data_IF_801852192996
#
_entry.id   IF_801852192996
#
_cell.length_a   1.000
_cell.length_b   1.000
_cell.length_c   1.000
_cell.angle_alpha   90.00
_cell.angle_beta   90.00
_cell.angle_gamma   90.00
#
_symmetry.space_group_name_H-M   'P 1'
#
loop_
_entity.id
_entity.type
_entity.pdbx_description
1 polymer ?
#
# COMPACT_ATOMS: atom_id res chain seq x y z
N UNK A 1 -90.53 -29.43 -21.73
CA UNK A 1 -90.05 -29.71 -20.39
C UNK A 1 -88.57 -29.86 -20.80
N UNK A 2 -88.17 -29.41 -20.19
CA UNK A 2 -87.60 -28.92 -18.53
C UNK A 2 -86.11 -29.52 -18.28
N UNK A 3 -84.80 -29.53 -18.25
CA UNK A 3 -83.93 -30.14 -17.57
C UNK A 3 -82.60 -29.19 -17.46
N UNK A 4 -82.36 -27.97 -16.70
CA UNK A 4 -81.42 -27.33 -16.59
C UNK A 4 -80.50 -28.06 -15.94
N UNK A 5 -79.15 -27.84 -16.62
CA UNK A 5 -77.76 -27.98 -15.75
C UNK A 5 -76.88 -27.03 -15.42
N UNK A 6 -76.96 -26.88 -13.98
CA UNK A 6 -75.80 -25.78 -13.34
C UNK A 6 -74.61 -26.53 -13.72
N UNK A 7 -73.89 -25.45 -14.25
CA UNK A 7 -72.34 -25.93 -14.32
C UNK A 7 -71.54 -24.64 -13.64
N UNK A 8 -71.49 -24.61 -12.68
CA UNK A 8 -70.65 -24.00 -11.39
C UNK A 8 -69.16 -24.45 -12.10
N UNK A 9 -68.93 -22.52 -12.56
CA UNK A 9 -67.52 -22.14 -12.40
C UNK A 9 -66.53 -22.23 -11.22
N UNK A 10 -65.27 -23.07 -11.46
CA UNK A 10 -64.54 -22.82 -10.26
C UNK A 10 -63.28 -21.24 -10.83
N UNK A 11 -63.11 -20.90 -9.69
CA UNK A 11 -62.49 -19.61 -9.66
C UNK A 11 -60.76 -20.10 -9.78
N UNK A 12 -60.46 -19.06 -10.61
CA UNK A 12 -58.80 -19.62 -11.25
C UNK A 12 -57.94 -18.70 -10.54
N UNK A 13 -57.10 -19.59 -9.55
CA UNK A 13 -55.99 -19.38 -8.91
C UNK A 13 -54.79 -18.53 -9.81
N UNK A 14 -54.01 -17.68 -9.52
CA UNK A 14 -52.95 -17.19 -9.93
C UNK A 14 -51.84 -18.05 -9.58
N UNK A 15 -50.98 -18.96 -10.40
CA UNK A 15 -49.93 -19.27 -9.97
C UNK A 15 -48.57 -18.46 -10.02
N UNK A 16 -48.15 -18.07 -8.57
CA UNK A 16 -46.92 -17.46 -8.64
C UNK A 16 -46.07 -17.70 -9.21
N UNK A 17 -45.25 -17.42 -9.74
CA UNK A 17 -43.57 -17.99 -10.50
C UNK A 17 -43.12 -17.74 -9.40
N UNK A 18 -42.47 -18.49 -8.31
CA UNK A 18 -41.34 -18.17 -7.60
C UNK A 18 -40.25 -18.47 -8.77
N UNK A 19 -39.23 -17.16 -8.75
CA UNK A 19 -38.52 -16.88 -9.48
C UNK A 19 -36.92 -17.00 -8.36
N UNK A 20 -36.49 -18.17 -8.59
CA UNK A 20 -34.74 -18.47 -7.73
C UNK A 20 -34.39 -16.93 -7.47
N UNK A 21 -34.05 -16.61 -6.15
CA UNK A 21 -33.21 -15.46 -5.85
C UNK A 21 -31.55 -15.77 -6.83
N UNK A 22 -31.12 -15.29 -7.11
CA UNK A 22 -29.81 -15.01 -7.60
C UNK A 22 -28.72 -14.96 -6.20
N UNK A 23 -28.20 -15.06 -5.80
CA UNK A 23 -27.56 -14.86 -4.85
C UNK A 23 -26.54 -14.17 -5.02
N UNK A 24 -26.38 -12.54 -4.99
CA UNK A 24 -25.55 -11.24 -5.13
C UNK A 24 -24.25 -11.96 -5.00
N UNK A 25 -23.38 -12.09 -5.75
CA UNK A 25 -21.83 -12.12 -5.45
C UNK A 25 -21.08 -11.39 -4.88
N UNK A 26 -20.75 -11.50 -3.84
CA UNK A 26 -19.78 -11.00 -3.17
C UNK A 26 -18.55 -10.38 -4.04
N UNK A 27 -18.08 -9.50 -4.27
CA UNK A 27 -16.86 -9.55 -4.91
C UNK A 27 -15.58 -9.78 -4.24
N UNK A 28 -15.40 -10.78 -4.11
CA UNK A 28 -14.16 -11.41 -3.93
C UNK A 28 -12.94 -10.63 -4.38
N UNK A 29 -12.34 -9.94 -3.08
CA UNK A 29 -11.42 -9.12 -3.29
C UNK A 29 -10.18 -10.49 -3.94
N UNK A 30 -9.80 -10.65 -5.18
CA UNK A 30 -8.43 -11.41 -5.52
C UNK A 30 -7.07 -10.15 -5.42
N UNK A 31 -6.64 -10.96 -4.05
CA UNK A 31 -5.37 -10.22 -3.93
C UNK A 31 -4.55 -10.87 -4.95
N UNK A 32 -3.91 -10.46 -5.14
CA UNK A 32 -2.57 -11.32 -6.56
C UNK A 32 -1.61 -12.32 -6.09
N UNK A 33 -1.34 -13.45 -6.46
CA UNK A 33 -0.93 -14.42 -5.47
C UNK A 33 0.79 -14.29 -4.95
N UNK A 34 0.82 -14.46 -3.92
CA UNK A 34 2.15 -13.73 -3.27
C UNK A 34 3.13 -14.53 -3.64
N UNK A 35 4.38 -14.00 -3.95
CA UNK A 35 5.37 -14.47 -4.45
C UNK A 35 6.09 -15.09 -3.44
N UNK A 36 5.24 -16.60 -3.74
CA UNK A 36 6.10 -17.63 -2.47
C UNK A 36 7.54 -18.61 -3.18
N UNK A 37 8.35 -17.97 -2.73
CA UNK A 37 10.14 -18.52 -3.24
C UNK A 37 10.87 -17.78 -4.51
N UNK A 38 11.93 -17.59 -3.67
CA UNK A 38 13.03 -16.90 -4.16
C UNK A 38 13.64 -17.32 -5.61
N UNK A 39 12.49 -16.66 -6.19
CA UNK A 39 12.77 -16.89 -7.96
C UNK A 39 14.20 -16.51 -8.20
N UNK A 40 15.53 -16.68 -8.68
CA UNK A 40 16.64 -16.09 -9.36
C UNK A 40 16.58 -14.79 -9.92
N UNK A 41 16.22 -13.78 -9.39
CA UNK A 41 16.23 -12.67 -10.53
C UNK A 41 17.13 -12.54 -11.00
N UNK A 42 17.19 -12.28 -12.29
CA UNK A 42 18.14 -12.28 -13.42
C UNK A 42 19.43 -11.17 -13.28
N UNK A 43 19.25 -10.27 -12.40
CA UNK A 43 20.36 -9.46 -11.73
C UNK A 43 21.24 -10.24 -10.91
N UNK A 44 21.36 -11.38 -11.08
CA UNK A 44 22.32 -12.47 -9.61
C UNK A 44 21.46 -12.29 -8.59
N UNK A 45 20.90 -11.38 -8.13
CA UNK A 45 20.44 -11.35 -6.94
C UNK A 45 19.08 -12.29 -6.79
N UNK A 46 18.96 -12.95 -5.59
CA UNK A 46 17.58 -13.42 -5.27
C UNK A 46 16.69 -12.17 -5.09
N UNK A 47 15.25 -12.28 -5.36
CA UNK A 47 14.47 -11.41 -4.94
C UNK A 47 13.93 -12.04 -3.43
N UNK A 48 14.10 -11.43 -2.32
CA UNK A 48 13.51 -12.19 -1.20
C UNK A 48 12.24 -11.45 -1.05
N UNK A 49 11.04 -12.34 -1.45
CA UNK A 49 9.77 -11.89 -1.44
C UNK A 49 8.99 -11.61 0.02
N UNK A 50 10.21 -11.94 1.18
CA UNK A 50 9.12 -11.65 2.03
C UNK A 50 9.79 -9.33 2.37
N UNK A 51 10.62 -9.23 1.68
CA UNK A 51 10.73 -7.61 1.54
C UNK A 51 9.56 -7.01 0.86
N UNK A 52 9.10 -7.48 -0.69
CA UNK A 52 7.84 -7.05 -1.48
C UNK A 52 6.57 -7.85 -0.38
N UNK A 53 5.68 -6.74 -0.37
CA UNK A 53 4.32 -7.09 0.16
C UNK A 53 4.69 -6.34 1.91
N UNK A 54 3.05 -6.06 2.21
CA UNK A 54 2.58 -6.14 3.59
C UNK A 54 3.45 -7.07 4.17
N UNK A 55 3.82 -6.57 5.59
CA UNK A 55 4.01 -7.58 6.64
C UNK A 55 2.99 -8.26 7.30
N UNK A 56 2.77 -9.87 7.55
CA UNK A 56 1.56 -10.21 8.04
C UNK A 56 1.20 -9.48 9.49
N UNK A 57 0.12 -9.33 9.42
CA UNK A 57 -0.68 -8.11 10.58
C UNK A 57 -0.81 -9.05 11.63
N UNK A 58 0.30 -8.84 12.62
CA UNK A 58 0.15 -8.81 13.95
C UNK A 58 -1.69 -9.16 14.45
N UNK A 59 -1.29 -10.04 15.21
CA UNK A 59 -3.13 -11.03 15.29
C UNK A 59 -3.75 -10.14 16.29
N UNK A 60 -3.15 -9.35 17.06
CA UNK A 60 -4.19 -7.93 18.37
C UNK A 60 -3.67 -6.85 17.77
N UNK A 61 -3.81 -6.05 16.90
CA UNK A 61 -3.51 -4.65 16.28
C UNK A 61 -4.98 -3.80 16.80
N UNK A 62 -4.82 -2.78 17.29
CA UNK A 62 -5.79 -1.66 17.40
C UNK A 62 -6.34 -1.33 16.06
N UNK A 63 -7.34 -1.27 15.76
CA UNK A 63 -7.74 -0.63 14.85
C UNK A 63 -7.63 1.28 14.76
N UNK A 64 -6.81 1.62 14.07
CA UNK A 64 -7.09 3.25 14.35
C UNK A 64 -7.78 4.18 12.96
N UNK A 65 -8.99 3.88 12.89
CA UNK A 65 -9.99 4.75 11.43
C UNK A 65 -9.66 6.00 11.33
N UNK A 66 -9.31 7.06 12.24
CA UNK A 66 -8.81 8.45 11.88
C UNK A 66 -8.00 8.72 11.28
N UNK A 67 -6.46 7.57 11.66
CA UNK A 67 -5.58 7.65 10.48
C UNK A 67 -5.47 6.78 8.75
N UNK A 68 -6.71 5.79 9.07
CA UNK A 68 -6.66 5.05 7.70
C UNK A 68 -7.68 5.95 6.86
N UNK A 69 -8.24 6.87 7.28
CA UNK A 69 -9.58 8.08 6.73
C UNK A 69 -8.41 9.13 6.44
N UNK A 70 -7.52 9.33 7.54
CA UNK A 70 -6.22 10.70 6.92
C UNK A 70 -6.02 10.07 5.32
N UNK A 71 -5.37 9.07 5.52
CA UNK A 71 -4.71 8.39 4.32
C UNK A 71 -5.50 8.43 3.42
N UNK A 72 -6.47 8.23 3.32
CA UNK A 72 -7.91 7.98 2.33
C UNK A 72 -8.04 9.35 1.69
N UNK A 73 -8.19 10.51 2.71
CA UNK A 73 -8.16 11.43 2.20
C UNK A 73 -7.08 12.20 1.70
N UNK A 74 -5.74 11.70 2.03
CA UNK A 74 -4.42 12.77 1.13
C UNK A 74 -3.98 11.65 0.16
N UNK A 75 -4.99 10.92 -0.62
CA UNK A 75 -4.07 10.64 -1.49
C UNK A 75 -3.80 10.44 -2.90
N UNK A 76 -4.28 11.82 -2.97
CA UNK A 76 -4.35 12.97 -3.78
C UNK A 76 -2.81 13.93 -4.45
N UNK A 77 -2.06 13.38 -3.31
CA UNK A 77 -0.78 13.70 -2.53
C UNK A 77 0.19 12.76 -3.59
N UNK A 78 1.10 13.59 -4.14
CA UNK A 78 2.55 12.86 -4.39
C UNK A 78 3.32 12.47 -3.56
N UNK A 79 2.99 12.99 -2.49
CA UNK A 79 4.19 12.18 -1.43
C UNK A 79 3.67 11.97 -0.13
N UNK A 80 3.51 11.35 0.55
CA UNK A 80 3.45 10.64 2.15
C UNK A 80 4.39 10.28 2.87
N UNK A 81 4.79 10.99 4.09
CA UNK A 81 5.59 11.02 4.69
C UNK A 81 5.38 11.02 6.14
N UNK A 82 5.71 9.38 6.68
CA UNK A 82 5.41 9.10 8.33
C UNK A 82 6.65 9.07 9.08
N UNK A 83 6.71 10.06 9.78
CA UNK A 83 7.74 10.35 10.93
C UNK A 83 7.67 10.32 12.07
N UNK A 84 7.89 9.02 12.37
CA UNK A 84 7.86 8.99 13.98
C UNK A 84 9.03 7.47 14.47
N UNK A 85 9.96 7.71 15.69
CA UNK A 85 10.74 6.59 16.28
C UNK A 85 10.10 5.20 16.06
N UNK A 86 10.93 4.16 16.21
CA UNK A 86 10.51 3.19 16.48
C UNK A 86 9.46 2.57 17.61
N UNK A 87 8.48 1.66 17.30
CA UNK A 87 7.08 1.15 18.14
C UNK A 87 6.17 1.95 17.96
N UNK A 88 6.33 3.37 16.69
CA UNK A 88 4.79 4.27 16.74
C UNK A 88 4.00 3.63 15.80
N UNK A 89 4.11 2.22 15.79
CA UNK A 89 3.04 1.51 14.87
C UNK A 89 2.81 2.19 13.08
N UNK A 90 4.08 2.71 12.86
CA UNK A 90 4.28 3.32 10.84
C UNK A 90 3.43 1.94 10.25
N UNK A 91 4.28 0.46 10.41
CA UNK A 91 4.26 -0.56 9.41
C UNK A 91 2.88 -1.01 9.75
N UNK A 92 2.50 -0.88 10.84
CA UNK A 92 0.90 -0.91 11.50
C UNK A 92 0.07 -0.31 10.81
N UNK A 93 0.12 0.92 10.68
CA UNK A 93 -0.58 1.67 10.18
C UNK A 93 -0.63 1.15 8.67
N UNK A 94 0.25 1.27 7.84
CA UNK A 94 0.72 0.95 6.59
C UNK A 94 -0.64 -0.50 6.42
N UNK A 95 0.10 -1.56 7.17
CA UNK A 95 -0.58 -2.79 6.33
C UNK A 95 -2.04 -2.15 6.79
N UNK A 96 -2.67 -1.64 8.21
CA UNK A 96 -4.36 -1.59 8.36
C UNK A 96 -4.78 -0.66 6.82
N UNK A 97 -3.82 0.37 6.56
CA UNK A 97 -4.27 1.64 5.30
C UNK A 97 -4.21 0.31 3.77
N UNK A 98 -3.15 -0.32 3.83
CA UNK A 98 -3.36 -1.60 2.50
C UNK A 98 -3.93 -2.69 2.51
N UNK A 99 -4.67 -2.80 3.36
CA UNK A 99 -6.22 -3.76 3.38
C UNK A 99 -7.18 -2.91 3.02
N UNK A 100 -8.12 -2.04 3.29
CA UNK A 100 -8.67 -0.66 3.63
C UNK A 100 -8.38 -0.12 2.23
N UNK A 101 -7.42 0.20 1.55
CA UNK A 101 -8.05 1.22 -0.09
C UNK A 101 -7.95 0.53 -1.03
N UNK A 102 -8.57 0.98 -1.71
CA UNK A 102 -8.79 0.73 -3.34
C UNK A 102 -8.10 0.68 -4.58
N UNK A 103 -6.57 1.42 -4.02
CA UNK A 103 -5.59 1.77 -4.62
C UNK A 103 -4.78 0.11 -4.68
N UNK A 104 -4.06 -0.17 -5.53
CA UNK A 104 -3.16 -1.05 -6.08
C UNK A 104 -1.93 -0.75 -4.79
N UNK A 105 -1.35 -1.86 -4.21
CA UNK A 105 -0.14 -1.31 -3.17
C UNK A 105 0.92 -1.78 -3.53
N UNK A 106 2.02 -1.75 -4.22
CA UNK A 106 3.55 -1.75 -3.63
C UNK A 106 3.97 -1.53 -2.67
N UNK A 107 4.45 -2.30 -2.20
CA UNK A 107 4.68 -2.64 -0.49
C UNK A 107 6.59 -2.71 -0.99
N UNK A 108 7.64 -2.46 -0.58
CA UNK A 108 8.83 -2.24 0.06
C UNK A 108 9.32 -2.61 1.50
N UNK A 109 9.84 -3.26 1.67
CA UNK A 109 10.25 -3.27 3.14
C UNK A 109 11.83 -2.73 3.06
N UNK A 110 12.65 -2.04 3.01
CA UNK A 110 14.07 -1.32 2.90
C UNK A 110 14.58 -1.72 4.10
N UNK A 111 16.00 -1.98 3.75
CA UNK A 111 17.26 -2.75 4.58
C UNK A 111 18.48 -1.83 4.37
N UNK A 112 19.42 -2.17 5.15
CA UNK A 112 20.54 -1.27 4.81
C UNK A 112 21.54 -1.13 3.34
N UNK A 113 21.41 -2.74 2.73
CA UNK A 113 21.98 -3.07 1.54
C UNK A 113 21.18 -2.61 0.78
N UNK A 114 19.67 -2.63 0.73
CA UNK A 114 19.23 -1.81 0.30
C UNK A 114 19.36 -0.28 -0.85
N UNK A 115 20.90 0.58 0.28
CA UNK A 115 21.55 2.06 -0.17
C UNK A 115 21.99 1.85 -1.92
N UNK A 116 22.62 0.60 -2.11
CA UNK A 116 22.61 0.50 -3.78
C UNK A 116 21.94 -0.02 -4.38
N UNK A 117 22.39 1.24 -5.55
CA UNK A 117 21.09 1.45 -6.43
C UNK A 117 20.58 0.22 -7.28
N UNK A 118 21.77 -0.98 -7.66
CA UNK A 118 21.21 -1.67 -8.53
C UNK A 118 19.96 -2.22 -7.71
N UNK A 119 20.15 -2.82 -6.55
CA UNK A 119 19.50 -3.71 -5.35
C UNK A 119 18.05 -2.65 -5.52
N UNK A 120 18.38 -2.04 -5.01
CA UNK A 120 17.11 -0.80 -4.75
C UNK A 120 16.21 -0.40 -5.93
N UNK A 121 16.39 -0.44 -7.33
CA UNK A 121 15.68 -0.58 -8.78
C UNK A 121 15.62 -2.31 -8.97
N UNK A 122 16.05 -2.94 -8.84
CA UNK A 122 15.56 -4.39 -8.91
C UNK A 122 14.32 -4.92 -8.22
N UNK A 123 14.43 -4.73 -6.93
CA UNK A 123 13.18 -4.63 -5.79
C UNK A 123 12.38 -3.59 -6.23
N UNK A 124 12.22 -2.46 -6.77
CA UNK A 124 11.34 -1.92 -7.20
C UNK A 124 10.20 -2.40 -8.56
N UNK A 125 11.56 -2.41 -9.48
CA UNK A 125 10.63 -3.29 -10.31
C UNK A 125 10.11 -4.37 -10.09
N UNK A 126 10.91 -5.66 -9.61
CA UNK A 126 9.75 -6.49 -9.16
C UNK A 126 8.35 -6.31 -8.36
N UNK A 127 8.59 -5.26 -7.94
CA UNK A 127 7.37 -4.65 -7.05
C UNK A 127 6.60 -4.23 -7.96
N UNK A 128 6.98 -3.21 -8.18
CA UNK A 128 5.78 -3.02 -9.65
C UNK A 128 5.26 -4.10 -10.82
N UNK A 129 5.78 -4.87 -10.72
CA UNK A 129 5.72 -5.58 -12.17
C UNK A 129 4.46 -6.92 -11.24
N UNK A 130 3.92 -6.92 -9.82
CA UNK A 130 3.00 -7.39 -9.45
C UNK A 130 1.64 -6.75 -9.65
N UNK A 131 1.99 -5.03 -9.80
CA UNK A 131 0.77 -3.91 -10.24
C UNK A 131 0.52 -3.80 -11.76
N UNK A 132 1.63 -3.98 -12.60
CA UNK A 132 1.95 -3.94 -13.70
C UNK A 132 2.56 -5.38 -14.53
N UNK A 133 1.78 -6.13 -15.03
CA UNK A 133 2.52 -7.53 -15.55
C UNK A 133 3.27 -7.05 -16.65
N UNK A 134 4.76 -7.17 -16.66
CA UNK A 134 5.30 -6.96 -17.90
C UNK A 134 6.22 -5.44 -18.06
N UNK A 135 5.84 -4.97 -16.85
CA UNK A 135 6.80 -3.67 -15.92
C UNK A 135 8.42 -3.89 -16.02
N UNK A 136 9.38 -2.84 -16.42
CA UNK A 136 10.37 -2.96 -16.05
C UNK A 136 10.89 -4.15 -17.07
N UNK A 137 11.17 -4.57 -18.01
CA UNK A 137 11.69 -5.98 -18.81
C UNK A 137 13.16 -5.22 -19.24
N UNK A 138 12.07 -4.15 -20.10
CA UNK A 138 14.12 -3.06 -20.54
C UNK A 138 15.09 -2.58 -19.43
N UNK A 139 14.31 -2.04 -18.38
CA UNK A 139 14.91 -1.64 -16.89
C UNK A 139 15.62 -3.00 -16.86
N UNK A 140 15.03 -4.21 -16.11
CA UNK A 140 16.12 -5.27 -15.85
C UNK A 140 17.13 -6.07 -16.91
N UNK A 141 16.63 -6.11 -18.34
CA UNK A 141 17.39 -6.22 -19.02
C UNK A 141 18.63 -5.49 -19.01
N UNK A 142 18.61 -4.50 -18.77
CA UNK A 142 19.87 -3.37 -18.83
C UNK A 142 20.63 -3.47 -16.83
N UNK A 143 19.74 -3.38 -16.16
CA UNK A 143 20.17 -4.28 -14.41
C UNK A 143 21.03 -5.18 -14.37
N UNK A 144 20.93 -6.50 -15.50
CA UNK A 144 21.37 -7.67 -15.28
C UNK A 144 23.15 -7.09 -16.81
N UNK A 145 23.00 -6.40 -17.09
CA UNK A 145 24.45 -6.27 -17.86
C UNK A 145 25.01 -4.94 -17.63
N UNK A 146 24.80 -4.40 -16.24
CA UNK A 146 25.42 -3.27 -15.81
C UNK A 146 26.81 -3.79 -15.32
N UNK A 147 27.42 -4.79 -15.14
CA UNK A 147 28.48 -5.47 -14.32
C UNK A 147 29.14 -6.18 -15.80
N UNK A 148 28.36 -6.35 -16.86
CA UNK A 148 28.85 -6.92 -18.27
C UNK A 148 29.35 -6.03 -19.11
N UNK A 149 28.48 -4.85 -19.28
CA UNK A 149 28.60 -4.28 -20.60
C UNK A 149 28.84 -2.68 -19.82
N UNK A 150 28.87 -2.39 -18.64
CA UNK A 150 29.61 -1.04 -18.42
C UNK A 150 28.17 0.03 -18.16
N UNK A 151 27.05 -0.48 -18.79
CA UNK A 151 25.69 0.40 -18.67
C UNK A 151 25.48 1.63 -18.08
N UNK A 152 25.60 2.78 -18.12
CA UNK A 152 25.92 3.79 -16.71
C UNK A 152 24.64 3.58 -16.11
N UNK A 153 24.81 4.23 -15.23
CA UNK A 153 23.18 4.70 -13.93
C UNK A 153 22.33 5.35 -14.74
N UNK A 154 22.73 6.08 -15.30
CA UNK A 154 21.77 7.39 -16.18
C UNK A 154 20.99 6.58 -17.09
N UNK A 155 21.71 5.74 -18.10
CA UNK A 155 20.73 4.64 -18.74
C UNK A 155 19.79 4.20 -18.21
N UNK A 156 20.24 3.25 -16.98
CA UNK A 156 19.31 2.25 -16.69
C UNK A 156 18.14 3.27 -16.28
N UNK A 157 18.69 4.55 -14.95
CA UNK A 157 17.70 5.09 -14.75
C UNK A 157 16.76 5.92 -15.66
N UNK A 158 16.90 6.04 -17.06
CA UNK A 158 15.85 7.02 -17.85
C UNK A 158 15.25 5.81 -18.21
N UNK A 159 15.49 4.55 -18.49
CA UNK A 159 15.03 3.44 -18.97
C UNK A 159 13.85 3.05 -17.95
N UNK A 160 14.21 3.52 -16.90
CA UNK A 160 13.21 2.71 -15.33
C UNK A 160 11.92 4.04 -15.33
N UNK A 161 11.98 5.43 -15.53
CA UNK A 161 11.65 6.27 -16.00
C UNK A 161 10.73 6.15 -17.09
N UNK A 162 10.92 5.49 -18.22
CA UNK A 162 10.49 5.75 -19.40
C UNK A 162 9.43 4.29 -19.38
N UNK A 163 9.74 2.89 -18.55
CA UNK A 163 8.74 2.22 -18.21
C UNK A 163 7.60 2.78 -17.82
N UNK A 164 8.22 3.69 -16.41
CA UNK A 164 7.21 4.25 -15.74
C UNK A 164 6.40 5.22 -16.29
N UNK A 165 6.85 5.94 -16.94
CA UNK A 165 5.79 6.73 -17.57
C UNK A 165 4.59 6.42 -18.66
N UNK A 166 5.21 5.13 -18.92
CA UNK A 166 4.07 4.18 -19.92
C UNK A 166 3.55 3.29 -18.99
N UNK A 167 3.69 3.27 -17.68
CA UNK A 167 3.11 2.49 -16.78
C UNK A 167 1.30 2.54 -17.34
N UNK A 168 0.11 1.63 -17.54
CA UNK A 168 -1.03 1.95 -17.07
C UNK A 168 -1.81 3.04 -16.25
N UNK A 169 -2.80 3.64 -16.77
CA UNK A 169 -3.53 4.51 -15.40
C UNK A 169 -4.18 4.02 -14.60
N UNK A 170 -3.84 4.08 -13.51
CA UNK A 170 -4.53 3.75 -12.19
C UNK A 170 -3.93 4.17 -10.89
N UNK A 171 -4.74 4.15 -9.83
CA UNK A 171 -4.24 4.46 -8.29
C UNK A 171 -3.25 3.26 -7.82
N UNK A 172 -2.08 4.04 -7.88
CA UNK A 172 -1.00 3.05 -7.12
C UNK A 172 -0.17 3.71 -5.93
N UNK A 173 -0.37 2.95 -4.79
CA UNK A 173 0.72 3.76 -3.75
C UNK A 173 1.65 2.50 -3.75
N UNK A 174 3.34 3.54 -3.68
CA UNK A 174 4.54 2.91 -3.72
C UNK A 174 4.48 2.98 -2.08
N UNK A 175 4.79 2.23 -1.03
CA UNK A 175 5.25 2.09 0.50
C UNK A 175 7.13 1.85 0.24
N UNK A 176 7.49 2.64 0.39
CA UNK A 176 9.07 2.58 0.88
C UNK A 176 9.25 2.40 2.54
N UNK A 177 9.29 1.46 3.10
CA UNK A 177 9.08 1.24 4.97
C UNK A 177 10.51 1.30 5.10
N UNK A 178 10.78 1.59 6.37
CA UNK A 178 11.84 1.91 6.58
C UNK A 178 12.64 2.54 5.97
N UNK A 179 12.47 3.39 5.03
CA UNK A 179 13.53 4.62 4.57
C UNK A 179 14.39 5.16 4.98
N UNK A 180 14.32 5.40 5.98
CA UNK A 180 15.62 6.16 7.21
C UNK A 180 16.73 4.93 6.68
N UNK A 181 17.04 4.15 6.13
CA UNK A 181 18.08 3.32 6.48
C UNK A 181 18.55 2.96 4.99
N UNK A 182 18.23 3.97 4.09
CA UNK A 182 18.63 3.92 2.99
C UNK A 182 18.40 5.90 2.26
N UNK A 183 18.18 6.85 3.57
CA UNK A 183 18.25 8.02 3.14
C UNK A 183 19.36 8.30 2.87
N UNK A 184 20.66 7.69 3.20
CA UNK A 184 22.15 8.37 3.25
C UNK A 184 22.84 8.06 1.64
N UNK A 185 22.30 7.34 1.05
CA UNK A 185 22.53 7.22 -0.03
C UNK A 185 21.77 8.17 -1.02
N UNK A 186 22.89 8.63 -2.21
CA UNK A 186 22.80 9.49 -2.60
C UNK A 186 21.77 9.23 -4.39
N UNK A 187 22.35 7.86 -4.63
CA UNK A 187 21.82 7.45 -5.55
C UNK A 187 20.13 7.35 -5.44
N UNK A 188 19.73 6.55 -4.41
CA UNK A 188 18.16 5.93 -3.65
C UNK A 188 17.83 7.37 -4.02
N UNK A 189 18.17 8.52 -2.97
CA UNK A 189 17.51 9.84 -3.56
C UNK A 189 17.24 10.17 -4.80
N UNK A 190 18.51 10.31 -5.30
CA UNK A 190 18.20 11.00 -7.15
C UNK A 190 16.95 9.93 -7.20
N UNK A 191 16.54 8.51 -7.36
CA UNK A 191 15.94 7.46 -7.68
C UNK A 191 14.52 7.91 -7.66
N UNK A 192 14.04 7.95 -6.37
CA UNK A 192 13.06 8.43 -5.51
C UNK A 192 13.45 10.28 -6.03
N UNK A 193 13.76 10.80 -5.90
CA UNK A 193 13.26 12.52 -6.67
C UNK A 193 12.74 12.36 -7.86
N UNK A 194 13.62 11.57 -9.00
CA UNK A 194 12.92 11.18 -9.96
C UNK A 194 11.49 10.87 -10.55
N UNK A 195 11.54 9.78 -9.58
CA UNK A 195 9.76 9.26 -9.44
C UNK A 195 8.84 9.81 -8.94
N UNK A 196 9.27 10.79 -7.81
CA UNK A 196 8.16 12.20 -7.79
C UNK A 196 8.02 13.05 -8.86
N UNK A 197 8.45 13.27 -9.32
CA UNK A 197 8.92 14.36 -10.73
C UNK A 197 8.07 13.43 -11.55
N UNK A 198 8.88 12.66 -11.94
CA UNK A 198 7.88 11.68 -13.49
C UNK A 198 6.72 10.61 -13.48
N UNK A 199 6.93 9.68 -12.39
CA UNK A 199 5.72 9.26 -11.91
C UNK A 199 4.25 9.53 -12.49
N UNK A 200 3.33 8.63 -12.94
CA UNK A 200 2.67 8.87 -13.68
C UNK A 200 1.52 9.53 -12.46
N UNK A 201 0.13 10.25 -13.21
CA UNK A 201 -0.84 10.35 -12.23
C UNK A 201 -1.29 9.42 -12.03
N UNK A 202 -1.57 9.51 -10.28
CA UNK A 202 -2.60 8.50 -9.95
C UNK A 202 -1.71 7.88 -8.98
N UNK A 203 -0.02 7.50 -9.76
CA UNK A 203 0.94 6.67 -8.35
C UNK A 203 1.77 8.04 -7.44
N UNK A 204 1.45 7.49 -5.94
CA UNK A 204 1.55 8.49 -5.00
C UNK A 204 2.88 7.81 -4.51
N UNK A 205 3.78 8.06 -3.55
CA UNK A 205 5.20 7.51 -2.76
C UNK A 205 4.55 7.30 -1.47
N UNK A 206 4.64 6.90 -0.20
CA UNK A 206 4.37 6.41 0.93
C UNK A 206 6.04 6.44 1.46
N UNK A 207 6.79 7.20 2.30
CA UNK A 207 7.98 7.21 2.91
C UNK A 207 7.40 6.93 4.27
N UNK A 208 7.93 5.58 5.18
CA UNK A 208 7.77 5.45 6.44
C UNK A 208 9.19 5.41 7.14
N UNK A 209 9.67 5.89 7.81
CA UNK A 209 10.86 6.36 8.28
C UNK A 209 11.16 6.87 9.99
N UNK A 210 12.35 7.01 10.19
CA UNK A 210 12.70 7.82 11.62
C UNK A 210 13.61 9.33 10.81
N UNK A 211 12.47 10.15 11.66
CA UNK A 211 13.14 11.56 10.69
C UNK A 211 12.20 11.93 9.88
N UNK A 212 12.69 13.12 9.08
CA UNK A 212 12.43 13.51 7.53
C UNK A 212 13.56 13.26 6.96
N UNK A 213 12.62 12.52 5.71
CA UNK A 213 13.70 12.07 4.43
C UNK A 213 13.96 13.22 3.94
N UNK A 214 15.78 13.02 3.65
CA UNK A 214 16.89 14.42 2.87
C UNK A 214 16.30 14.49 1.73
N UNK A 215 14.62 14.78 1.04
CA UNK A 215 14.66 14.67 -0.10
C UNK A 215 14.30 16.31 -0.67
N UNK A 216 14.49 16.78 -1.68
CA UNK A 216 14.32 18.12 -2.33
C UNK A 216 13.18 17.81 -3.28
N UNK A 217 11.90 18.51 -1.95
CA UNK A 217 10.32 18.54 -1.90
C UNK A 217 9.80 19.90 -2.11
N UNK A 218 10.59 20.83 -2.00
CA UNK A 218 10.48 22.83 -2.00
C UNK A 218 9.15 22.81 -2.37
N UNK A 219 9.19 22.66 -4.15
CA UNK A 219 8.37 22.27 -5.09
C UNK A 219 7.19 22.20 -4.85
N UNK A 220 6.71 20.44 -4.47
CA UNK A 220 5.79 19.81 -4.21
C UNK A 220 5.06 20.31 -3.08
N UNK A 221 5.53 20.72 -2.15
CA UNK A 221 5.08 21.24 -0.65
C UNK A 221 4.50 22.93 -0.98
N UNK A 222 5.08 23.27 -1.62
CA UNK A 222 4.79 25.05 -2.14
C UNK A 222 2.86 24.56 -3.32
N UNK A 223 3.34 23.04 -3.47
CA UNK A 223 1.76 22.89 -4.46
C UNK A 223 1.03 22.10 -3.52
N UNK A 224 0.90 21.73 -2.58
CA UNK A 224 -0.08 21.31 -1.13
C UNK A 224 0.07 19.79 -1.61
N UNK A 225 1.27 18.89 -2.39
CA UNK A 225 0.74 18.04 -2.66
C UNK A 225 2.14 16.96 -2.27
N UNK A 226 2.92 17.54 -0.84
CA UNK A 226 3.23 16.69 -0.15
C UNK A 226 2.45 16.82 1.62
N UNK A 227 2.07 15.70 2.17
CA UNK A 227 1.40 15.18 3.00
C UNK A 227 2.52 14.54 4.00
N UNK A 228 2.29 14.67 5.84
CA UNK A 228 3.24 14.35 6.81
C UNK A 228 2.34 14.00 7.98
N UNK A 229 2.65 12.79 8.43
CA UNK A 229 1.80 12.30 9.65
C UNK A 229 3.05 12.11 10.64
N UNK A 230 3.18 13.24 11.77
CA UNK A 230 4.45 13.09 12.77
C UNK A 230 3.65 11.89 13.69
N UNK A 231 4.85 12.37 14.83
CA UNK A 231 4.63 11.41 15.82
C UNK A 231 3.59 11.74 16.73
N UNK A 232 3.74 13.45 16.46
CA UNK A 232 2.02 13.71 17.41
C UNK A 232 0.63 12.78 16.95
N UNK A 233 0.80 13.06 15.34
CA UNK A 233 -0.52 12.68 14.63
C UNK A 233 -0.59 11.11 14.86
N UNK A 234 0.75 10.06 15.40
CA UNK A 234 0.87 8.90 15.42
C UNK A 234 0.43 8.48 16.81
N UNK A 235 0.80 9.12 17.74
CA UNK A 235 0.52 8.85 19.26
C UNK A 235 -1.34 8.57 19.49
N UNK A 236 -1.18 7.51 20.66
CA UNK A 236 -2.48 7.48 20.48
C UNK A 236 -3.18 8.29 21.51
N UNK A 237 -4.93 8.40 21.03
CA UNK A 237 -5.84 9.11 21.50
C UNK A 237 -6.32 8.15 22.58
N UNK A 238 -7.16 9.29 23.88
CA UNK A 238 -7.49 8.59 25.18
C UNK A 238 -8.65 7.38 24.61
N UNK A 239 -9.42 7.92 23.85
CA UNK A 239 -10.14 6.77 23.38
C UNK A 239 -9.51 5.39 22.81
N UNK A 240 -8.54 5.49 21.70
CA UNK A 240 -7.66 4.73 21.04
C UNK A 240 -6.51 3.47 22.88
N UNK A 241 -6.41 4.48 23.85
CA UNK A 241 -5.45 4.02 24.59
C UNK A 241 -6.49 3.14 25.72
N UNK A 242 -7.80 3.33 25.26
CA UNK A 242 -9.02 3.03 26.73
C UNK A 242 -8.92 1.52 25.54
N UNK A 243 -9.42 1.39 24.28
CA UNK A 243 -9.67 0.39 23.82
C UNK A 243 -8.73 -0.41 23.21
N UNK A 244 -7.07 0.03 23.90
CA UNK A 244 -6.59 -0.89 23.66
C UNK A 244 -6.33 -1.55 24.79
N UNK A 245 -6.22 -1.30 25.76
CA UNK A 245 -6.36 -1.57 27.25
C UNK A 245 -7.58 -2.96 27.91
N UNK A 246 -8.94 -2.27 27.05
CA UNK A 246 -9.91 -2.96 27.45
C UNK A 246 -9.77 -4.37 26.52
N UNK A 247 -9.00 -4.48 24.58
CA UNK A 247 -8.47 -5.48 24.00
C UNK A 247 -7.69 -6.18 24.24
N UNK A 248 -6.80 -5.72 24.70
CA UNK A 248 -5.59 -6.68 25.22
C UNK A 248 -5.52 -7.23 26.58
N UNK A 249 -5.82 -6.68 27.12
CA UNK A 249 -5.34 -6.78 29.04
C UNK A 249 -7.11 -7.11 29.61
N UNK A 250 -8.43 -7.03 28.76
CA UNK A 250 -9.40 -7.77 28.98
C UNK A 250 -10.26 -6.56 30.59
N UNK A 251 -9.32 -5.65 30.62
CA UNK A 251 -9.39 -4.52 31.61
C UNK A 251 -9.55 -3.13 31.05
N UNK A 252 -10.64 -2.28 31.24
CA UNK A 252 -10.77 -0.90 30.98
C UNK A 252 -9.79 -0.23 32.14
N UNK A 253 -8.94 0.84 31.51
CA UNK A 253 -8.21 1.79 32.50
C UNK A 253 -9.07 3.18 32.67
N UNK A 254 -9.18 3.71 34.37
CA UNK A 254 -9.66 4.72 34.17
C UNK A 254 -9.21 5.85 33.85
N UNK A 255 -9.83 7.05 33.57
CA UNK A 255 -9.67 8.27 32.87
C UNK A 255 -8.29 8.50 33.08
N UNK A 256 -7.92 9.07 34.70
CA UNK A 256 -7.12 9.39 35.29
C UNK A 256 -5.20 8.27 35.02
N UNK A 257 -5.48 7.14 34.69
CA UNK A 257 -4.70 6.62 34.09
C UNK A 257 -4.22 6.29 32.52
N UNK A 258 -5.30 6.51 32.02
CA UNK A 258 -5.58 6.60 30.57
C UNK A 258 -4.45 8.46 30.14
N UNK A 259 -4.91 9.07 31.49
CA UNK A 259 -4.27 10.16 30.90
C UNK A 259 -2.65 10.27 31.24
N UNK A 260 -2.84 9.35 32.00
CA UNK A 260 -0.99 9.47 32.64
C UNK A 260 -0.28 8.64 31.76
N UNK A 261 -0.75 7.92 30.90
CA UNK A 261 -0.58 6.82 29.58
C UNK A 261 -0.08 7.78 28.64
N UNK A 262 -0.89 8.26 28.17
CA UNK A 262 -1.06 9.34 27.18
C UNK A 262 -0.07 10.30 26.84
N UNK A 263 0.52 11.23 28.22
CA UNK A 263 1.55 12.22 28.41
C UNK A 263 2.86 11.32 27.97
N UNK A 264 3.45 10.45 27.88
CA UNK A 264 4.27 9.15 28.28
C UNK A 264 4.91 8.78 26.44
#
# INVERSE_FOLDING_TARGET
MSGRRDDAAMPNQPVASEHPAVPAATPQQTHPPRLNAAEPHPSGFAIIGSKIGPAAPARSILARPRLVEWFEQHTRSRLIILSAEAGYGKTTLLGEFSTHTRDRVVWYRLERSDGDWITFLSYLVAGLRDVWPGFGRRTEALLRNVAAMGSSREVVLAQFLSDLSSAEAGRVAVILDDYHLVDASPDVRMIVSRMLERAPEGMYLVLSGRGTPTLSVGRLRGQGRVQKLSIDDLRFTLPEIEKLFATTYGQPLDSDACQVVAER
#
